data_IF_287339698489
#
_entry.id   IF_287339698489
#
_cell.length_a   1.000
_cell.length_b   1.000
_cell.length_c   1.000
_cell.angle_alpha   90.00
_cell.angle_beta   90.00
_cell.angle_gamma   90.00
#
_symmetry.space_group_name_H-M   'P 1'
#
loop_
_entity.id
_entity.type
_entity.pdbx_description
1 polymer ?
#
# COMPACT_ATOMS: atom_id res chain seq x y z
N UNK A 1 23.81 20.09 25.68
CA UNK A 1 24.74 19.23 24.98
C UNK A 1 23.36 19.58 23.96
N UNK A 2 23.61 20.18 22.44
CA UNK A 2 22.48 20.15 21.64
C UNK A 2 22.54 18.54 21.30
N UNK A 3 21.60 18.12 20.84
CA UNK A 3 21.65 16.65 20.18
C UNK A 3 21.65 17.38 18.67
N UNK A 4 22.73 16.89 17.96
CA UNK A 4 23.26 17.00 16.40
C UNK A 4 21.88 16.48 15.66
N UNK A 5 20.77 16.77 15.11
CA UNK A 5 19.94 15.62 14.64
C UNK A 5 20.12 15.40 13.17
N UNK A 6 20.15 13.74 13.60
CA UNK A 6 20.77 13.15 12.33
C UNK A 6 20.22 13.80 11.01
N UNK A 7 20.55 14.03 9.60
CA UNK A 7 20.16 14.64 8.47
C UNK A 7 20.41 13.79 7.69
N UNK A 8 19.42 13.21 6.92
CA UNK A 8 19.55 12.22 5.71
C UNK A 8 18.87 13.14 4.31
N UNK A 9 20.27 12.88 3.38
CA UNK A 9 19.77 13.18 2.43
C UNK A 9 18.00 12.32 1.72
N UNK A 10 17.09 13.20 0.85
CA UNK A 10 16.03 12.29 0.40
C UNK A 10 16.72 10.80 -0.07
N UNK A 11 17.53 10.69 -1.10
CA UNK A 11 17.81 9.44 -1.76
C UNK A 11 18.32 8.70 -0.43
N UNK A 12 19.33 8.90 0.27
CA UNK A 12 19.30 8.18 1.30
C UNK A 12 18.08 7.08 2.68
N UNK A 13 17.03 8.38 2.42
CA UNK A 13 15.87 7.72 3.16
C UNK A 13 15.51 6.62 1.99
N UNK A 14 15.05 6.86 0.99
CA UNK A 14 13.79 6.42 -0.05
C UNK A 14 15.24 5.13 0.10
N UNK A 15 16.22 5.19 -0.37
CA UNK A 15 17.18 3.99 -0.76
C UNK A 15 17.35 2.68 0.21
N UNK A 16 17.30 3.29 1.84
CA UNK A 16 16.98 2.61 2.58
C UNK A 16 15.20 1.94 2.74
N UNK A 17 14.69 2.72 2.80
CA UNK A 17 13.27 1.96 2.73
C UNK A 17 12.96 1.10 1.42
N UNK A 18 14.02 0.91 0.62
CA UNK A 18 13.59 0.54 -0.90
C UNK A 18 12.70 1.02 -1.87
N UNK A 19 12.27 2.62 -1.90
CA UNK A 19 11.41 3.42 -2.27
C UNK A 19 11.87 4.38 -3.53
N UNK A 20 13.16 4.13 -4.19
CA UNK A 20 13.25 4.88 -5.07
C UNK A 20 12.60 5.96 -5.84
N UNK A 21 11.93 5.21 -6.49
CA UNK A 21 10.85 5.61 -7.36
C UNK A 21 9.94 6.68 -6.81
N UNK A 22 9.67 6.70 -5.54
CA UNK A 22 8.69 7.69 -4.94
C UNK A 22 9.39 9.32 -5.01
N UNK A 23 10.71 9.37 -5.11
CA UNK A 23 10.87 10.90 -5.78
C UNK A 23 11.10 11.19 -6.94
N UNK A 24 10.06 10.41 -8.42
CA UNK A 24 9.44 11.19 -9.01
C UNK A 24 8.19 11.05 -9.24
N UNK A 25 7.58 9.92 -8.53
CA UNK A 25 5.64 9.33 -8.28
C UNK A 25 5.78 10.57 -7.61
N UNK A 26 5.89 10.91 -6.37
CA UNK A 26 5.66 11.77 -5.12
C UNK A 26 4.95 10.77 -3.79
N UNK A 27 4.54 9.78 -4.34
CA UNK A 27 3.96 8.56 -3.17
C UNK A 27 3.90 7.17 -4.33
N UNK A 28 4.17 6.09 -3.32
CA UNK A 28 3.99 4.38 -3.42
C UNK A 28 2.94 4.02 -2.49
N UNK A 29 1.95 3.42 -2.69
CA UNK A 29 1.61 2.50 -2.15
C UNK A 29 1.65 1.26 -2.39
N UNK A 30 1.61 0.31 -1.83
CA UNK A 30 1.60 -1.44 -1.35
C UNK A 30 0.02 -1.71 -0.76
N UNK A 31 -0.66 -2.77 -1.25
CA UNK A 31 -1.08 -3.39 0.05
C UNK A 31 -1.60 -4.85 -0.54
N UNK A 32 -1.80 -5.51 0.11
CA UNK A 32 -2.55 -7.25 0.25
C UNK A 32 -3.65 -7.55 1.00
N UNK A 33 -4.40 -8.32 0.09
CA UNK A 33 -5.98 -9.08 1.11
C UNK A 33 -5.30 -10.00 1.65
N UNK A 34 -6.37 -10.55 2.74
CA UNK A 34 -6.02 -11.25 3.38
C UNK A 34 -6.61 -13.05 2.73
N UNK A 35 -5.85 -13.85 2.90
CA UNK A 35 -6.50 -15.21 2.19
C UNK A 35 -8.04 -15.76 3.03
N UNK A 36 -8.17 -15.44 3.93
CA UNK A 36 -9.56 -15.67 4.88
C UNK A 36 -10.55 -14.25 4.56
N UNK A 37 -9.90 -12.96 4.46
CA UNK A 37 -11.06 -11.88 4.07
C UNK A 37 -10.75 -11.24 2.95
N UNK A 38 -11.85 -10.58 2.11
CA UNK A 38 -11.52 -9.84 1.28
C UNK A 38 -10.93 -8.44 1.33
N UNK A 39 -10.75 -7.96 3.10
CA UNK A 39 -10.39 -7.05 3.62
C UNK A 39 -8.44 -6.91 3.54
N UNK A 40 -8.53 -5.93 3.42
CA UNK A 40 -6.89 -5.79 3.00
C UNK A 40 -6.42 -6.06 4.48
N UNK A 41 -5.32 -7.27 4.31
CA UNK A 41 -4.51 -7.20 5.49
C UNK A 41 -3.35 -7.01 5.77
N UNK A 42 -2.83 -5.75 5.10
CA UNK A 42 -2.27 -4.48 5.08
C UNK A 42 -1.62 -3.59 4.35
N UNK A 43 -0.79 -2.50 4.45
CA UNK A 43 -0.55 -1.11 3.71
C UNK A 43 0.84 -1.08 4.37
N UNK A 44 1.69 -0.65 2.87
CA UNK A 44 3.05 0.01 2.86
C UNK A 44 3.09 1.62 2.60
N UNK A 45 3.31 2.70 3.01
CA UNK A 45 2.63 3.65 1.93
C UNK A 45 4.55 4.68 2.22
N UNK A 46 5.02 5.23 1.09
CA UNK A 46 5.61 6.69 1.28
C UNK A 46 5.26 7.97 0.48
N UNK A 47 5.37 9.13 1.32
CA UNK A 47 4.39 9.57 0.64
C UNK A 47 5.32 11.02 0.67
N UNK A 48 5.40 11.95 -0.48
CA UNK A 48 5.92 13.46 -0.38
C UNK A 48 4.78 14.23 0.09
N UNK A 49 4.85 14.70 1.37
CA UNK A 49 3.92 16.17 1.54
C UNK A 49 4.53 17.48 1.06
N UNK A 50 3.66 18.70 0.74
CA UNK A 50 3.89 19.95 0.96
C UNK A 50 5.14 20.11 -0.38
N UNK A 51 4.85 19.86 -1.14
CA UNK A 51 5.94 20.24 -2.59
C UNK A 51 7.09 19.02 -2.16
N UNK A 52 6.88 18.19 -1.23
CA UNK A 52 8.41 17.45 -1.20
C UNK A 52 9.62 17.89 0.32
N UNK A 53 8.69 18.89 0.98
CA UNK A 53 9.17 19.63 2.60
C UNK A 53 9.26 18.37 3.32
N UNK A 54 7.83 17.35 3.39
CA UNK A 54 7.96 16.38 4.55
C UNK A 54 7.78 15.46 3.76
N UNK A 55 8.54 13.98 4.14
CA UNK A 55 8.55 12.93 4.01
C UNK A 55 7.62 11.81 4.86
N UNK A 56 6.80 11.53 4.70
CA UNK A 56 6.17 10.25 5.57
C UNK A 56 6.12 8.75 5.03
N UNK A 57 6.52 8.08 5.59
CA UNK A 57 6.11 7.03 5.78
C UNK A 57 5.42 5.68 6.37
N UNK A 58 4.78 5.17 5.96
CA UNK A 58 3.29 4.44 6.68
C UNK A 58 3.22 3.11 6.89
N UNK A 59 3.31 2.28 7.88
CA UNK A 59 3.09 0.85 7.50
C UNK A 59 1.77 0.48 8.63
N UNK A 60 0.94 -0.45 8.09
CA UNK A 60 0.29 -1.39 8.96
C UNK A 60 -0.49 -2.70 8.09
N UNK A 61 0.36 -3.63 8.94
CA UNK A 61 -0.10 -5.20 8.70
C UNK A 61 -0.88 -5.76 9.88
N UNK A 62 -1.57 -6.05 9.57
CA UNK A 62 -3.11 -6.93 10.15
C UNK A 62 -2.77 -8.63 10.09
N UNK A 63 -1.70 -9.16 11.20
CA UNK A 63 -2.04 -10.57 11.30
C UNK A 63 -3.20 -11.11 11.57
N UNK A 64 -3.93 -11.99 10.64
CA UNK A 64 -4.88 -12.28 11.20
C UNK A 64 -4.53 -13.96 11.48
N UNK A 65 -3.95 -13.84 12.85
CA UNK A 65 -4.04 -15.34 14.09
C UNK A 65 -4.69 -15.90 13.88
N UNK A 66 -5.76 -16.36 13.09
CA UNK A 66 -6.87 -17.38 12.90
C UNK A 66 -5.98 -19.09 13.66
N UNK A 67 -4.82 -18.62 14.52
CA UNK A 67 -4.49 -20.03 14.99
C UNK A 67 -5.88 -20.74 15.61
N UNK A 68 -6.59 -21.55 15.51
CA UNK A 68 -7.41 -22.24 16.16
C UNK A 68 -7.20 -22.39 17.64
N UNK A 69 -7.88 -21.94 19.00
CA UNK A 69 -7.03 -21.65 20.33
C UNK A 69 -6.48 -21.00 21.00
N UNK A 70 -6.10 -19.51 20.28
CA UNK A 70 -5.19 -18.54 21.18
C UNK A 70 -6.18 -17.70 20.83
N UNK A 71 -6.85 -16.79 21.77
CA UNK A 71 -6.84 -15.44 21.93
C UNK A 71 -6.40 -14.12 22.23
N UNK A 72 -5.16 -14.42 20.97
CA UNK A 72 -4.01 -13.49 21.04
C UNK A 72 -5.19 -12.37 20.07
N UNK A 73 -5.25 -11.09 20.73
CA UNK A 73 -5.88 -10.35 20.34
C UNK A 73 -5.27 -9.84 18.89
N UNK A 74 -5.91 -9.02 17.96
CA UNK A 74 -5.32 -8.55 16.47
C UNK A 74 -4.12 -7.63 16.93
N UNK A 75 -2.74 -8.15 16.96
CA UNK A 75 -1.53 -7.69 17.01
C UNK A 75 -1.48 -6.92 15.71
N UNK A 76 -1.73 -5.52 15.58
CA UNK A 76 -1.76 -4.56 15.10
C UNK A 76 0.17 -4.02 14.59
N UNK A 77 0.36 -4.77 13.74
CA UNK A 77 1.84 -4.03 14.01
C UNK A 77 1.83 -2.98 12.93
N UNK A 78 2.77 -2.09 13.28
CA UNK A 78 2.44 -0.26 12.56
C UNK A 78 3.95 0.28 12.92
N UNK A 79 4.21 0.69 11.79
CA UNK A 79 5.16 2.17 11.87
C UNK A 79 4.67 3.75 11.15
N UNK A 80 5.18 4.19 11.96
CA UNK A 80 4.82 5.27 11.54
C UNK A 80 6.39 6.35 11.39
N UNK A 81 6.99 6.95 10.53
CA UNK A 81 8.31 7.56 10.16
C UNK A 81 7.70 8.93 9.44
N UNK A 82 8.27 10.22 10.43
CA UNK A 82 8.25 11.18 9.86
C UNK A 82 9.63 11.79 9.91
N UNK A 83 9.99 12.40 8.63
CA UNK A 83 11.01 13.43 8.20
C UNK A 83 10.61 14.87 7.40
N UNK A 84 11.38 15.60 7.98
CA UNK A 84 11.14 17.40 7.50
C UNK A 84 12.47 17.64 7.22
N UNK A 85 12.21 18.48 5.87
CA UNK A 85 13.08 18.90 5.09
C UNK A 85 13.70 20.15 5.61
N UNK A 86 14.98 20.09 6.05
CA UNK A 86 16.23 21.42 6.68
C UNK A 86 17.30 21.38 5.49
N UNK A 87 16.70 22.73 4.57
CA UNK A 87 17.80 22.99 3.57
C UNK A 87 17.50 21.38 2.77
N UNK A 88 18.62 21.63 2.37
CA UNK A 88 18.64 20.23 1.40
C UNK A 88 18.89 18.39 1.73
N UNK A 89 18.44 18.49 3.22
CA UNK A 89 18.46 17.74 3.90
C UNK A 89 17.38 17.14 4.52
N UNK A 90 16.50 16.19 5.70
CA UNK A 90 15.78 15.47 5.94
C UNK A 90 16.05 15.22 7.37
N UNK A 91 15.98 15.57 8.32
CA UNK A 91 15.52 15.58 9.73
C UNK A 91 14.66 14.38 9.93
N UNK A 92 14.21 13.14 10.47
CA UNK A 92 13.84 12.55 11.25
C UNK A 92 13.10 12.99 12.54
N UNK A 93 12.00 13.59 12.55
CA UNK A 93 11.67 14.41 13.81
C UNK A 93 10.32 13.21 14.78
N UNK A 94 10.12 12.44 14.20
CA UNK A 94 9.33 10.82 14.68
C UNK A 94 9.39 9.88 13.86
N UNK A 95 9.22 9.06 14.60
CA UNK A 95 8.93 7.71 14.75
C UNK A 95 8.23 7.03 15.63
N UNK A 96 7.33 6.48 15.27
CA UNK A 96 5.95 5.23 16.22
C UNK A 96 6.56 3.83 15.52
N UNK A 97 6.41 2.78 16.63
CA UNK A 97 6.08 1.46 16.67
C UNK A 97 5.11 0.80 17.06
N UNK A 98 4.35 0.24 16.72
CA UNK A 98 2.93 -0.21 17.63
C UNK A 98 2.01 1.15 18.33
N UNK A 99 2.35 1.97 18.06
CA UNK A 99 1.37 3.30 17.98
C UNK A 99 2.70 3.77 19.73
N UNK A 100 3.52 3.44 20.39
CA UNK A 100 4.73 3.62 20.80
C UNK A 100 5.89 4.79 19.62
N UNK A 101 5.39 6.30 20.47
CA UNK A 101 5.58 6.89 19.81
C UNK A 101 7.43 7.61 20.18
N UNK A 102 8.31 7.72 19.46
CA UNK A 102 9.73 8.29 20.13
C UNK A 102 9.63 10.00 19.42
N UNK A 103 9.19 10.65 20.02
CA UNK A 103 9.82 12.37 19.46
C UNK A 103 11.61 12.72 19.54
N UNK A 104 11.84 13.20 18.72
CA UNK A 104 13.63 12.87 18.36
C UNK A 104 14.17 11.95 18.76
N UNK A 105 13.89 10.36 17.66
CA UNK A 105 14.75 9.19 17.88
C UNK A 105 16.34 9.48 17.49
N UNK A 106 16.68 8.76 18.19
CA UNK A 106 18.20 8.26 17.84
C UNK A 106 18.41 7.71 16.66
N UNK A 107 19.95 7.37 16.27
CA UNK A 107 20.01 7.06 15.01
C UNK A 107 20.02 5.77 15.05
N UNK A 108 20.23 4.81 15.75
CA UNK A 108 19.63 3.50 15.94
C UNK A 108 17.78 2.98 15.51
N UNK A 109 17.21 3.98 16.05
CA UNK A 109 15.54 4.01 16.54
C UNK A 109 15.38 4.35 14.92
N UNK A 110 16.51 5.29 14.19
CA UNK A 110 16.01 5.66 12.98
C UNK A 110 16.05 4.17 11.74
N UNK A 111 17.13 3.74 12.03
CA UNK A 111 18.22 3.12 11.09
C UNK A 111 17.09 1.87 11.44
N UNK A 112 16.64 1.31 12.53
CA UNK A 112 15.89 0.54 12.94
C UNK A 112 14.75 0.03 12.38
N UNK A 113 13.86 1.58 12.38
CA UNK A 113 12.37 1.66 11.77
C UNK A 113 12.66 1.36 10.18
N UNK A 114 13.85 2.18 9.49
CA UNK A 114 13.90 1.91 8.07
C UNK A 114 14.03 0.62 8.17
N UNK A 115 14.82 -0.06 8.54
CA UNK A 115 14.48 -1.97 7.78
C UNK A 115 13.47 -2.79 8.14
N UNK A 116 13.00 -2.13 9.37
CA UNK A 116 11.73 -2.74 9.51
C UNK A 116 10.58 -2.54 8.14
N UNK A 117 10.69 -1.22 8.08
CA UNK A 117 9.68 -0.84 6.89
C UNK A 117 10.20 -1.66 5.22
N UNK A 118 11.20 -0.90 5.05
CA UNK A 118 12.13 -1.81 3.98
C UNK A 118 11.77 -3.51 4.11
N UNK A 119 11.72 -4.43 5.13
CA UNK A 119 11.81 -5.86 4.88
C UNK A 119 9.84 -6.11 4.66
N UNK A 120 8.87 -4.91 5.30
CA UNK A 120 7.49 -5.31 5.50
C UNK A 120 6.74 -4.73 4.22
N UNK A 121 7.37 -3.82 3.60
CA UNK A 121 7.29 -3.29 2.17
C UNK A 121 7.53 -4.57 1.33
N UNK A 122 8.71 -5.25 1.16
CA UNK A 122 8.81 -6.26 0.67
C UNK A 122 8.21 -7.16 0.30
N UNK A 123 7.68 -7.96 2.11
CA UNK A 123 7.15 -9.14 1.78
C UNK A 123 5.67 -8.28 1.51
N UNK A 124 4.78 -7.50 1.21
CA UNK A 124 3.69 -6.98 0.93
C UNK A 124 3.53 -7.14 -0.36
N UNK A 125 4.95 -6.71 -0.88
CA UNK A 125 5.22 -6.93 -2.50
C UNK A 125 5.35 -8.38 -3.14
N UNK A 126 5.79 -9.44 -2.65
CA UNK A 126 5.49 -9.99 -2.60
C UNK A 126 4.39 -11.19 -2.65
N UNK A 127 3.66 -10.56 -1.46
CA UNK A 127 2.24 -11.13 -1.50
C UNK A 127 1.38 -10.84 -2.24
N UNK A 128 1.59 -9.58 -2.66
CA UNK A 128 0.86 -8.99 -3.88
C UNK A 128 0.62 -9.72 -5.44
N UNK A 129 2.32 -9.71 -5.59
CA UNK A 129 2.68 -10.79 -6.92
C UNK A 129 2.27 -12.54 -6.66
N UNK A 130 1.88 -12.70 -5.56
CA UNK A 130 1.37 -14.49 -5.75
C UNK A 130 0.05 -14.14 -5.65
N UNK A 131 -0.59 -12.98 -5.21
CA UNK A 131 -2.16 -12.62 -5.35
C UNK A 131 -2.50 -12.67 -7.11
N UNK A 132 -1.42 -12.01 -7.58
CA UNK A 132 -1.44 -11.20 -8.70
C UNK A 132 -1.63 -12.93 -9.76
N UNK A 133 -0.71 -13.31 -9.25
CA UNK A 133 -0.29 -15.38 -10.42
C UNK A 133 -1.87 -16.04 -10.32
N UNK A 134 -2.01 -15.87 -8.51
CA UNK A 134 -3.02 -16.87 -8.28
C UNK A 134 -4.74 -16.71 -8.43
N UNK A 135 -4.88 -15.93 -9.55
CA UNK A 135 -6.02 -14.98 -9.66
C UNK A 135 -7.21 -15.95 -10.29
N UNK A 136 -6.92 -17.05 -10.25
CA UNK A 136 -7.58 -18.38 -10.70
C UNK A 136 -8.65 -18.66 -9.35
N UNK A 137 -8.05 -18.85 -7.96
CA UNK A 137 -7.97 -18.94 -6.70
C UNK A 137 -9.33 -17.79 -6.20
N UNK A 138 -8.91 -16.91 -6.85
CA UNK A 138 -9.83 -15.42 -5.96
C UNK A 138 -10.81 -15.22 -6.98
N UNK A 139 -11.60 -15.74 -8.13
CA UNK A 139 -12.77 -15.78 -8.75
C UNK A 139 -13.67 -16.84 -8.71
N UNK A 140 -12.69 -17.81 -7.66
CA UNK A 140 -13.68 -18.83 -7.31
C UNK A 140 -14.55 -18.82 -6.42
N UNK A 141 -14.40 -17.77 -5.62
CA UNK A 141 -14.97 -18.03 -4.47
C UNK A 141 -16.76 -17.62 -4.57
N UNK A 142 -17.25 -18.57 -4.10
CA UNK A 142 -19.25 -18.20 -4.66
C UNK A 142 -19.42 -16.89 -3.42
N UNK A 143 -19.77 -15.54 -4.11
CA UNK A 143 -20.14 -14.80 -3.40
C UNK A 143 -21.47 -15.32 -2.29
N UNK A 144 -21.47 -15.24 -1.26
CA UNK A 144 -22.56 -16.11 0.18
C UNK A 144 -23.47 -15.54 -0.32
N UNK A 145 -24.22 -16.49 -0.78
CA UNK A 145 -26.02 -15.76 -1.18
C UNK A 145 -26.42 -15.30 -0.01
N UNK A 146 -26.32 -13.89 -0.16
CA UNK A 146 -27.98 -13.32 0.92
C UNK A 146 -28.68 -13.66 1.28
N UNK A 147 -29.01 -14.37 2.70
CA UNK A 147 -30.37 -14.13 3.25
C UNK A 147 -31.22 -13.95 2.47
N UNK A 148 -32.30 -14.25 1.83
CA UNK A 148 -33.59 -14.09 0.94
C UNK A 148 -34.75 -13.44 1.96
N UNK A 149 -33.98 -12.65 2.63
CA UNK A 149 -35.30 -12.08 4.27
C UNK A 149 -35.28 -10.55 4.61
N UNK A 150 -35.00 -10.11 4.02
CA UNK A 150 -34.77 -8.52 4.68
C UNK A 150 -35.55 -7.99 3.41
N UNK A 151 -36.95 -7.63 4.28
CA UNK A 151 -38.44 -6.93 3.53
C UNK A 151 -38.21 -5.42 3.65
N UNK A 152 -38.41 -5.32 2.10
CA UNK A 152 -38.00 -4.32 1.10
C UNK A 152 -39.19 -3.40 1.66
N UNK A 153 -38.71 -2.30 2.33
CA UNK A 153 -39.84 -1.17 2.81
C UNK A 153 -39.66 -0.01 1.67
N UNK A 154 -40.71 -0.27 1.05
CA UNK A 154 -41.12 0.82 -0.19
C UNK A 154 -40.93 2.00 0.14
N UNK A 155 -40.12 2.99 -0.44
CA UNK A 155 -39.71 4.46 -0.48
C UNK A 155 -41.07 5.18 -1.83
N UNK A 156 -41.18 5.95 -1.19
CA UNK A 156 -42.60 6.12 -3.12
C UNK A 156 -41.60 6.82 -4.10
N UNK A 157 -41.76 6.82 -5.14
CA UNK A 157 -41.56 7.42 -6.31
C UNK A 157 -41.71 9.08 -6.72
N UNK A 158 -40.71 9.65 -6.95
CA UNK A 158 -40.85 10.59 -7.49
C UNK A 158 -40.14 11.19 -8.13
N UNK A 159 -41.15 11.59 -10.06
CA UNK A 159 -40.65 11.63 -11.49
C UNK A 159 -39.67 12.58 -11.56
N UNK A 160 -39.04 12.12 -12.40
CA UNK A 160 -37.48 12.86 -13.00
C UNK A 160 -37.80 14.25 -13.70
N UNK A 161 -36.60 14.84 -13.41
CA UNK A 161 -36.54 15.98 -14.68
C UNK A 161 -34.69 16.51 -14.73
N UNK A 162 -33.68 15.56 -15.49
CA UNK A 162 -32.62 16.05 -16.05
C UNK A 162 -33.02 17.65 -16.69
N UNK A 163 -31.65 18.88 -17.00
CA UNK A 163 -29.87 18.11 -17.37
C UNK A 163 -29.11 18.59 -16.88
N UNK A 164 -28.05 18.76 -16.11
CA UNK A 164 -26.64 19.93 -16.70
C UNK A 164 -25.41 19.09 -15.86
N UNK A 165 -24.56 19.03 -16.63
CA UNK A 165 -23.09 19.38 -16.29
C UNK A 165 -22.14 18.07 -16.19
N UNK A 166 -21.84 17.69 -17.02
CA UNK A 166 -19.82 17.53 -17.29
C UNK A 166 -19.90 16.81 -16.32
N UNK A 167 -19.61 14.88 -16.18
CA UNK A 167 -18.91 14.09 -15.40
C UNK A 167 -17.44 14.41 -16.55
N UNK A 168 -15.91 14.21 -15.95
CA UNK A 168 -14.74 14.38 -16.37
C UNK A 168 -14.33 12.76 -16.73
N UNK A 169 -13.92 12.74 -17.63
CA UNK A 169 -13.16 11.59 -17.56
C UNK A 169 -11.72 11.32 -16.86
N UNK A 170 -12.25 9.95 -16.11
CA UNK A 170 -11.26 9.34 -15.23
C UNK A 170 -10.50 8.20 -16.61
N UNK A 171 -9.39 9.27 -17.29
CA UNK A 171 -8.18 8.61 -18.28
C UNK A 171 -7.50 7.69 -17.33
N UNK A 172 -7.67 6.31 -17.06
CA UNK A 172 -7.22 5.19 -16.87
C UNK A 172 -5.86 4.97 -18.25
N UNK A 173 -4.85 5.38 -18.25
CA UNK A 173 -3.70 4.35 -19.06
C UNK A 173 -3.21 3.34 -18.61
N UNK A 174 -2.91 2.10 -19.32
CA UNK A 174 -2.99 1.75 -20.57
C UNK A 174 -2.90 0.35 -20.73
N UNK A 175 -3.32 -0.33 -21.42
CA UNK A 175 -3.31 -1.86 -21.78
C UNK A 175 -2.60 -2.31 -22.91
N UNK A 176 -1.70 -2.60 -23.07
CA UNK A 176 -1.17 -3.23 -24.12
C UNK A 176 -0.93 -4.61 -24.36
N UNK A 177 -1.91 -5.56 -25.17
CA UNK A 177 -2.15 -6.78 -25.52
C UNK A 177 -0.66 -7.20 -26.53
N UNK A 178 0.07 -7.82 -25.39
CA UNK A 178 1.50 -8.77 -25.99
C UNK A 178 0.33 -9.89 -27.09
N UNK A 179 0.42 -9.84 -28.75
CA UNK A 179 0.45 -10.42 -29.93
C UNK A 179 1.77 -11.00 -29.96
N UNK A 180 2.31 -12.44 -30.10
CA UNK A 180 3.05 -13.08 -30.20
C UNK A 180 3.11 -12.88 -31.66
N UNK A 181 3.43 -12.06 -32.74
CA UNK A 181 3.79 -12.80 -33.98
C UNK A 181 4.05 -14.04 -34.41
N UNK A 182 2.62 -14.73 -35.46
CA UNK A 182 2.61 -16.18 -35.56
C UNK A 182 4.00 -16.01 -36.50
N UNK A 183 5.14 -17.29 -36.24
CA UNK A 183 6.38 -17.69 -36.53
C UNK A 183 5.46 -18.21 -38.21
N UNK A 184 7.08 -17.59 -38.90
CA UNK A 184 6.09 -17.94 -40.68
C UNK A 184 5.90 -19.19 -40.78
N UNK A 185 5.47 -20.00 -41.42
CA UNK A 185 4.55 -21.31 -41.70
C UNK A 185 5.79 -21.88 -42.86
N UNK A 186 7.44 -21.78 -42.31
CA UNK A 186 8.24 -22.39 -43.29
C UNK A 186 8.88 -23.64 -42.34
N UNK A 187 8.67 -24.08 -41.80
CA UNK A 187 9.08 -25.38 -41.37
C UNK A 187 8.00 -26.25 -41.25
N UNK A 188 7.23 -26.19 -41.98
CA UNK A 188 5.98 -27.47 -42.11
C UNK A 188 6.25 -27.89 -43.91
N UNK A 189 7.35 -28.82 -44.14
CA UNK A 189 8.05 -29.62 -45.09
C UNK A 189 8.78 -30.43 -44.82
N UNK A 190 8.90 -31.61 -44.06
CA UNK A 190 9.25 -32.96 -44.66
C UNK A 190 8.47 -34.06 -45.29
#
# INVERSE_FOLDING_TARGET
KGSKSMMYTLDELLMKMGTPETRERGQIRWHYFDRHDAAAGGFAEVRLLDGGATLVAELRQWRSCAIEGDPAGDDVESLYLHARRDGSRYAVTKIAFDGEEYPHPQKSVIELGLSIFHARALDISILMVEQAFNRDDIVHQPLPALPDNARVSRAPRVPAQEPGMRKAEAQWGVVVPFRPRSLPAALARH
#
